data_IF_727197875055
#
_entry.id   IF_727197875055
#
_cell.length_a   1.000
_cell.length_b   1.000
_cell.length_c   1.000
_cell.angle_alpha   90.00
_cell.angle_beta   90.00
_cell.angle_gamma   90.00
#
_symmetry.space_group_name_H-M   'P 1'
#
loop_
_entity.id
_entity.type
_entity.pdbx_description
1 polymer ?
#
# COMPACT_ATOMS: atom_id res chain seq x y z
N UNK A 1 13.36 3.27 21.61
CA UNK A 1 12.72 2.54 20.29
C UNK A 1 13.77 1.43 19.72
N UNK A 2 13.66 0.38 19.22
CA UNK A 2 14.66 -0.44 19.15
C UNK A 2 15.49 0.24 18.01
N UNK A 3 16.55 0.12 17.95
CA UNK A 3 17.66 0.38 17.34
C UNK A 3 17.96 -0.41 16.13
N UNK A 4 17.24 -1.12 15.76
CA UNK A 4 17.48 -2.37 14.63
C UNK A 4 17.70 -1.64 13.59
N UNK A 5 19.27 -2.04 12.78
CA UNK A 5 19.79 -1.25 11.19
C UNK A 5 18.98 -1.86 10.21
N UNK A 6 18.48 -1.07 9.30
CA UNK A 6 18.34 -1.27 7.77
C UNK A 6 19.11 -1.93 6.70
N UNK A 7 18.50 -2.56 6.05
CA UNK A 7 19.33 -3.13 4.99
C UNK A 7 18.66 -3.04 3.68
N UNK A 8 18.66 -2.29 2.67
CA UNK A 8 17.88 -2.33 1.44
C UNK A 8 18.13 -3.04 0.31
N UNK A 9 17.30 -3.88 0.19
CA UNK A 9 17.29 -4.86 -1.28
C UNK A 9 16.25 -4.25 -1.95
N UNK A 10 16.68 -3.60 -3.15
CA UNK A 10 16.45 -3.00 -4.37
C UNK A 10 17.25 -1.44 -4.04
N UNK A 11 17.50 -0.65 -4.92
CA UNK A 11 17.54 0.24 -5.01
C UNK A 11 16.79 1.71 -6.59
N UNK A 12 15.29 0.95 -6.21
CA UNK A 12 14.45 1.21 -7.36
C UNK A 12 13.81 2.96 -6.75
N UNK A 13 12.80 3.37 -7.87
CA UNK A 13 12.72 4.76 -7.37
C UNK A 13 11.81 4.81 -6.19
N UNK A 14 11.19 3.74 -5.78
CA UNK A 14 10.52 3.93 -4.45
C UNK A 14 10.97 3.99 -3.26
N UNK A 15 12.27 3.10 -3.46
CA UNK A 15 13.04 3.58 -2.10
C UNK A 15 13.88 5.00 -1.88
N UNK A 16 14.73 5.47 -3.18
CA UNK A 16 14.79 6.83 -3.16
C UNK A 16 13.53 8.25 -3.29
N UNK A 17 11.93 7.58 -3.56
CA UNK A 17 11.20 8.79 -2.97
C UNK A 17 10.69 8.99 -2.11
N UNK A 18 10.47 7.30 -0.83
CA UNK A 18 9.53 7.31 -0.19
C UNK A 18 10.22 6.72 0.99
N UNK A 19 10.90 5.24 0.91
CA UNK A 19 11.18 4.70 2.10
C UNK A 19 12.95 4.64 2.77
N UNK A 20 13.57 5.70 2.19
CA UNK A 20 14.94 6.49 2.75
C UNK A 20 14.20 8.18 3.26
N UNK A 21 13.60 8.85 2.82
CA UNK A 21 13.19 9.87 3.19
C UNK A 21 12.11 9.53 4.41
N UNK A 22 11.64 8.62 4.72
CA UNK A 22 10.86 8.13 5.68
C UNK A 22 11.43 8.01 6.78
N UNK A 23 12.86 7.12 6.73
CA UNK A 23 13.76 6.97 7.37
C UNK A 23 14.69 7.65 8.57
N UNK A 24 15.17 8.46 7.72
CA UNK A 24 15.66 10.18 8.17
C UNK A 24 14.72 10.69 8.52
N UNK A 25 13.65 10.83 8.27
CA UNK A 25 12.34 11.60 9.36
C UNK A 25 12.06 10.98 10.67
N UNK A 26 12.27 9.54 10.35
CA UNK A 26 11.86 8.89 11.66
C UNK A 26 13.26 8.51 12.63
N UNK A 27 14.73 8.97 12.29
CA UNK A 27 15.65 8.53 12.66
C UNK A 27 15.93 7.02 12.47
N UNK A 28 15.58 6.43 11.86
CA UNK A 28 16.03 4.88 11.45
C UNK A 28 17.24 4.87 10.88
N UNK A 29 18.18 4.03 11.18
CA UNK A 29 19.48 3.92 10.59
C UNK A 29 19.73 2.89 9.43
N UNK A 30 19.70 3.30 8.27
CA UNK A 30 19.85 2.10 7.32
C UNK A 30 21.51 2.51 7.00
N UNK A 31 21.74 0.95 7.35
CA UNK A 31 23.39 0.10 7.28
C UNK A 31 23.90 -0.09 6.03
N UNK A 32 22.60 -0.44 4.99
CA UNK A 32 23.80 -0.71 3.59
C UNK A 32 22.32 -1.34 2.40
N UNK A 33 22.78 -0.94 1.67
CA UNK A 33 21.46 -1.59 0.28
C UNK A 33 22.48 -2.59 -0.76
N UNK A 34 22.13 -3.14 -1.79
CA UNK A 34 21.79 -3.64 -2.45
C UNK A 34 21.33 -3.66 -3.57
N UNK A 35 21.66 -3.88 -5.07
CA UNK A 35 20.39 -3.89 -6.60
C UNK A 35 21.47 -4.65 -7.44
N UNK A 36 20.67 -5.55 -8.37
CA UNK A 36 21.19 -5.76 -9.38
C UNK A 36 22.10 -5.03 -10.49
N UNK A 37 21.48 -3.31 -10.71
CA UNK A 37 22.36 -2.47 -10.28
C UNK A 37 23.28 -2.05 -9.81
N UNK A 38 24.31 -2.29 -9.78
CA UNK A 38 25.09 -2.30 -8.75
C UNK A 38 25.77 -0.52 -8.73
N UNK A 39 25.50 0.26 -9.63
CA UNK A 39 25.82 1.64 -9.91
C UNK A 39 24.37 2.49 -9.48
N UNK A 40 22.97 1.85 -9.48
CA UNK A 40 21.89 2.74 -9.12
C UNK A 40 22.17 2.48 -7.62
N UNK A 41 22.23 1.30 -6.54
CA UNK A 41 23.18 1.34 -5.41
C UNK A 41 24.07 2.23 -4.82
N UNK A 42 25.33 2.31 -6.03
CA UNK A 42 25.99 3.15 -5.15
C UNK A 42 25.63 4.64 -5.20
N UNK A 43 24.77 4.97 -6.64
CA UNK A 43 24.37 6.31 -6.31
C UNK A 43 23.50 6.69 -4.97
N UNK A 44 22.59 5.82 -5.09
CA UNK A 44 21.60 5.79 -3.73
C UNK A 44 22.60 6.11 -2.39
N UNK A 45 23.03 5.29 -2.06
CA UNK A 45 24.26 4.88 -1.17
C UNK A 45 25.15 6.31 -0.69
N UNK A 46 25.62 6.88 -1.86
CA UNK A 46 26.14 8.13 -1.78
C UNK A 46 24.92 9.15 -1.35
N UNK A 47 24.36 9.28 -2.27
CA UNK A 47 23.01 10.53 -1.65
C UNK A 47 22.28 10.59 -0.24
N UNK A 48 22.25 9.47 0.12
CA UNK A 48 21.81 9.46 0.81
C UNK A 48 22.51 8.60 2.75
N UNK A 49 24.13 8.84 2.53
CA UNK A 49 25.07 8.35 3.52
C UNK A 49 25.09 7.18 3.73
N UNK A 50 24.68 5.95 3.11
CA UNK A 50 24.32 4.51 3.41
C UNK A 50 25.79 4.00 3.29
N UNK A 51 26.42 3.65 4.30
CA UNK A 51 28.20 3.41 4.85
C UNK A 51 28.30 1.75 4.12
N UNK A 52 27.28 1.28 3.29
CA UNK A 52 28.00 0.11 2.84
C UNK A 52 26.85 -0.60 1.63
N UNK A 53 27.50 -0.90 0.42
CA UNK A 53 27.00 -1.25 -0.74
C UNK A 53 27.46 -2.40 -0.66
N UNK A 54 26.30 -3.88 -1.40
CA UNK A 54 26.64 -5.22 -1.24
C UNK A 54 26.75 -5.42 -3.07
N UNK A 55 27.34 -6.33 -3.23
CA UNK A 55 27.32 -6.78 -4.30
C UNK A 55 26.16 -7.78 -4.67
N UNK A 56 25.68 -8.36 -3.88
CA UNK A 56 24.26 -9.68 -3.70
C UNK A 56 23.80 -9.18 -2.15
N UNK A 57 22.89 -10.21 -2.28
CA UNK A 57 21.79 -10.22 -1.18
C UNK A 57 22.66 -11.07 0.01
N UNK A 58 23.09 -11.86 -1.08
CA UNK A 58 23.80 -12.87 0.06
C UNK A 58 24.85 -12.45 0.64
N UNK A 59 25.87 -11.32 0.28
CA UNK A 59 26.33 -10.75 1.19
C UNK A 59 26.02 -9.61 1.74
N UNK A 60 24.74 -8.96 1.54
CA UNK A 60 24.38 -8.02 2.39
C UNK A 60 23.61 -8.82 3.93
N UNK A 61 23.28 -10.12 3.26
CA UNK A 61 22.05 -11.07 4.78
C UNK A 61 23.70 -11.29 5.65
N UNK A 62 25.05 -12.15 4.87
CA UNK A 62 26.34 -12.34 5.69
C UNK A 62 26.78 -11.46 6.58
N UNK A 63 26.54 -10.21 6.20
CA UNK A 63 27.52 -8.92 7.22
C UNK A 63 26.46 -8.14 7.77
N UNK A 64 25.48 -8.22 7.57
CA UNK A 64 24.28 -7.83 8.44
C UNK A 64 24.32 -8.36 9.97
N UNK A 65 23.88 -6.97 11.10
CA UNK A 65 23.59 -7.86 12.08
C UNK A 65 22.38 -8.94 12.37
N UNK A 66 22.41 -10.02 13.20
CA UNK A 66 21.27 -10.63 13.19
C UNK A 66 20.07 -10.03 12.86
N UNK A 67 19.86 -8.89 14.08
CA UNK A 67 18.69 -8.24 14.37
C UNK A 67 18.50 -7.09 13.42
N UNK A 68 19.02 -7.12 11.95
CA UNK A 68 18.51 -6.16 11.27
C UNK A 68 17.35 -6.85 10.44
N UNK A 69 16.57 -5.82 10.10
CA UNK A 69 15.65 -5.74 8.90
C UNK A 69 15.82 -5.50 7.47
N UNK A 70 15.66 -6.46 6.87
CA UNK A 70 16.02 -6.40 5.32
C UNK A 70 14.89 -5.89 4.47
N UNK A 71 14.87 -4.61 4.32
CA UNK A 71 13.56 -3.94 3.74
C UNK A 71 13.88 -4.21 1.96
N UNK A 72 12.68 -5.16 1.51
CA UNK A 72 12.83 -5.69 0.25
C UNK A 72 11.88 -4.98 -0.68
N UNK A 73 12.83 -4.37 -1.61
CA UNK A 73 11.90 -3.06 -2.85
C UNK A 73 12.14 -3.66 -3.93
N UNK A 74 12.07 -4.91 -4.48
CA UNK A 74 12.09 -5.42 -5.70
C UNK A 74 10.84 -5.93 -6.16
N UNK A 75 10.41 -5.72 -8.28
CA UNK A 75 9.29 -6.41 -8.75
C UNK A 75 9.18 -7.96 -7.91
N UNK A 76 7.23 -7.73 -7.61
CA UNK A 76 6.90 -8.68 -7.14
C UNK A 76 7.59 -10.53 -7.67
N UNK A 77 7.58 -10.00 -9.21
CA UNK A 77 8.14 -11.75 -10.00
C UNK A 77 9.48 -12.14 -8.87
N UNK A 78 10.22 -11.76 -8.65
CA UNK A 78 11.22 -12.11 -7.97
C UNK A 78 11.26 -12.37 -6.84
N UNK A 79 10.52 -12.26 -6.01
CA UNK A 79 10.26 -12.70 -4.73
C UNK A 79 10.15 -14.07 -4.08
N UNK A 80 9.73 -15.20 -5.25
CA UNK A 80 10.09 -16.95 -4.99
C UNK A 80 11.18 -16.72 -4.65
N UNK A 81 12.15 -16.45 -5.59
CA UNK A 81 13.65 -16.94 -5.66
C UNK A 81 14.72 -16.29 -4.86
N UNK A 82 14.09 -15.26 -4.51
CA UNK A 82 14.92 -14.09 -3.74
C UNK A 82 14.65 -14.83 -2.37
N UNK A 83 13.71 -15.07 -1.85
CA UNK A 83 13.24 -14.95 0.11
C UNK A 83 13.83 -16.18 0.44
N UNK A 84 13.97 -17.56 -0.16
CA UNK A 84 15.13 -18.95 0.42
C UNK A 84 16.65 -18.24 0.50
N UNK A 85 17.23 -17.10 0.06
CA UNK A 85 18.27 -17.20 0.41
C UNK A 85 18.62 -16.45 1.82
N UNK A 86 17.58 -15.72 2.46
CA UNK A 86 18.21 -14.96 3.83
C UNK A 86 18.15 -16.28 4.77
N UNK A 87 18.61 -15.88 5.81
CA UNK A 87 18.86 -16.65 7.34
C UNK A 87 16.86 -17.19 7.50
N UNK A 88 17.28 -18.38 8.18
CA UNK A 88 15.94 -18.66 8.98
C UNK A 88 15.96 -17.74 10.24
N UNK A 89 14.58 -17.08 10.40
CA UNK A 89 14.26 -16.12 11.65
C UNK A 89 14.45 -14.58 11.06
N UNK A 90 15.39 -14.73 10.12
CA UNK A 90 14.76 -13.23 9.52
C UNK A 90 13.97 -12.27 9.36
N UNK A 91 14.24 -10.79 9.64
CA UNK A 91 13.20 -9.86 9.59
C UNK A 91 13.20 -8.78 8.34
N UNK A 92 11.86 -9.28 8.09
CA UNK A 92 11.74 -8.93 6.65
C UNK A 92 10.52 -8.04 6.56
N UNK A 93 10.91 -6.57 5.61
CA UNK A 93 9.44 -5.66 5.21
C UNK A 93 9.67 -5.93 3.38
N UNK A 94 8.82 -6.38 3.22
CA UNK A 94 8.40 -6.71 1.53
C UNK A 94 7.70 -5.56 1.17
N UNK A 95 8.18 -5.04 -0.28
CA UNK A 95 7.31 -4.30 -1.04
C UNK A 95 5.99 -4.78 -1.34
N UNK A 96 4.80 -4.54 -1.81
CA UNK A 96 3.84 -5.18 -2.25
C UNK A 96 3.46 -5.10 -3.79
N UNK A 97 3.21 -5.35 -4.68
CA UNK A 97 2.20 -6.51 -4.02
C UNK A 97 3.12 -7.89 -3.79
N UNK A 98 2.23 -9.02 -3.06
CA UNK A 98 2.86 -10.49 -2.58
C UNK A 98 2.73 -11.42 -3.37
N UNK A 99 3.67 -10.97 -4.42
CA UNK A 99 3.55 -12.00 -5.48
C UNK A 99 2.51 -11.54 -6.60
N UNK A 100 2.77 -11.64 -8.02
CA UNK A 100 2.15 -11.54 -9.23
C UNK A 100 0.51 -11.69 -9.44
N UNK A 101 0.39 -12.72 -8.43
CA UNK A 101 -0.96 -13.43 -8.90
C UNK A 101 -1.03 -14.45 -7.33
N UNK A 102 -2.27 -15.26 -6.76
CA UNK A 102 -2.93 -16.11 -5.82
C UNK A 102 -1.57 -17.25 -5.80
N UNK A 103 -0.85 -17.54 -6.58
CA UNK A 103 -0.34 -18.81 -6.70
C UNK A 103 0.96 -17.90 -6.02
N UNK A 104 2.02 -17.41 -6.49
CA UNK A 104 2.92 -16.74 -6.03
C UNK A 104 2.81 -16.42 -4.81
N UNK A 105 1.51 -15.63 -4.28
CA UNK A 105 1.16 -15.30 -2.80
C UNK A 105 1.67 -16.29 -2.00
N UNK A 106 0.96 -17.40 -2.47
CA UNK A 106 0.74 -19.06 -1.50
C UNK A 106 2.70 -19.44 -1.66
N UNK A 107 2.93 -19.67 -2.43
CA UNK A 107 4.73 -19.72 -2.39
C UNK A 107 5.37 -18.89 -1.39
N UNK A 108 5.05 -17.45 -1.60
CA UNK A 108 5.96 -16.36 -0.40
C UNK A 108 4.82 -16.70 0.87
N UNK A 109 4.33 -17.28 1.23
CA UNK A 109 3.21 -17.39 2.26
C UNK A 109 4.40 -18.58 2.88
N UNK A 110 4.03 -19.52 1.95
CA UNK A 110 4.68 -21.00 2.76
C UNK A 110 6.56 -20.87 2.96
N UNK A 111 7.09 -20.21 1.95
CA UNK A 111 8.77 -19.27 2.51
C UNK A 111 8.61 -18.80 3.39
N UNK A 112 7.87 -17.76 3.71
CA UNK A 112 7.90 -16.92 5.26
C UNK A 112 7.43 -18.09 6.15
N UNK A 113 6.84 -18.80 5.87
CA UNK A 113 6.31 -20.21 7.15
C UNK A 113 8.08 -20.77 7.59
N UNK A 114 8.30 -21.39 6.56
CA UNK A 114 8.91 -22.80 6.52
C UNK A 114 10.63 -22.00 7.18
N UNK A 115 11.10 -20.63 6.94
CA UNK A 115 11.74 -20.05 7.09
C UNK A 115 11.59 -19.45 8.33
N UNK A 116 10.86 -19.57 9.27
CA UNK A 116 10.51 -18.65 10.23
C UNK A 116 10.69 -17.13 10.04
N UNK A 117 9.93 -16.43 9.08
CA UNK A 117 10.87 -15.17 8.95
C UNK A 117 9.46 -14.51 9.97
N UNK A 118 9.79 -13.50 10.39
CA UNK A 118 9.14 -12.41 11.27
C UNK A 118 9.24 -11.56 9.81
N UNK A 119 7.99 -11.04 8.98
CA UNK A 119 7.84 -10.70 7.98
C UNK A 119 6.37 -10.14 7.75
N UNK A 120 6.72 -8.41 7.63
CA UNK A 120 4.90 -8.40 6.94
C UNK A 120 5.28 -7.51 5.69
N UNK A 121 4.16 -7.25 4.86
CA UNK A 121 4.03 -6.53 3.54
C UNK A 121 3.67 -5.07 3.65
N UNK A 122 4.28 -4.07 3.09
CA UNK A 122 4.35 -2.96 2.75
C UNK A 122 3.02 -2.34 2.46
N UNK A 123 1.83 -2.34 3.21
CA UNK A 123 0.64 -1.99 2.61
C UNK A 123 0.42 -0.52 3.76
N UNK A 124 1.26 0.19 3.39
CA UNK A 124 1.61 1.89 3.79
C UNK A 124 0.59 2.77 3.64
N UNK A 125 -0.22 2.46 3.10
CA UNK A 125 -1.82 3.37 3.15
C UNK A 125 -2.21 3.15 4.36
N UNK A 126 -2.30 2.06 5.40
CA UNK A 126 -3.01 1.81 6.23
C UNK A 126 -2.39 2.81 7.88
N UNK A 127 -1.38 3.30 7.42
CA UNK A 127 -0.89 4.04 8.46
C UNK A 127 -0.02 5.29 7.75
N UNK A 128 -0.89 6.05 7.17
CA UNK A 128 -1.31 7.04 6.62
C UNK A 128 -1.99 7.94 7.35
N UNK A 129 -1.11 9.31 7.96
CA UNK A 129 -1.45 9.71 9.36
C UNK A 129 -2.89 9.96 9.52
N UNK A 130 -3.45 10.46 8.22
CA UNK A 130 -4.83 10.60 8.12
C UNK A 130 -5.62 9.36 8.30
N UNK A 131 -5.72 8.09 7.87
CA UNK A 131 -6.09 6.80 7.38
C UNK A 131 -5.58 6.35 9.40
N UNK A 132 -4.98 6.61 10.29
CA UNK A 132 -4.33 6.58 11.49
C UNK A 132 -5.32 7.23 12.36
N UNK A 133 -5.81 8.54 12.33
CA UNK A 133 -6.70 9.51 12.26
C UNK A 133 -7.90 8.97 12.47
N UNK A 134 -8.69 8.55 11.03
CA UNK A 134 -9.55 8.58 10.92
C UNK A 134 -9.73 7.01 11.51
N UNK A 135 -8.89 6.04 11.77
CA UNK A 135 -9.11 4.54 12.67
C UNK A 135 -9.33 5.21 13.67
N UNK A 136 -8.74 6.24 14.55
CA UNK A 136 -9.40 6.38 16.07
C UNK A 136 -10.66 7.30 16.05
N UNK A 137 -10.51 7.35 15.19
CA UNK A 137 -12.39 8.61 15.35
C UNK A 137 -13.63 7.48 15.11
N UNK A 138 -12.82 6.20 14.36
CA UNK A 138 -13.90 5.04 14.38
C UNK A 138 -14.11 4.32 14.92
N UNK A 139 -13.26 4.35 15.92
CA UNK A 139 -12.45 3.17 16.87
C UNK A 139 -13.26 3.30 18.01
N UNK A 140 -13.36 5.03 18.38
CA UNK A 140 -13.70 5.80 19.75
C UNK A 140 -15.36 5.53 19.32
N UNK A 141 -15.64 5.24 18.39
CA UNK A 141 -17.35 5.31 17.92
C UNK A 141 -18.02 6.45 17.77
N UNK A 142 -16.98 7.69 17.38
CA UNK A 142 -17.04 9.04 16.77
C UNK A 142 -18.77 9.43 15.79
N UNK A 143 -18.37 8.34 14.86
CA UNK A 143 -18.92 8.39 14.07
C UNK A 143 -20.44 7.02 14.00
N UNK A 144 -20.99 6.89 14.99
CA UNK A 144 -21.49 5.84 14.89
C UNK A 144 -20.81 4.60 14.54
N UNK A 145 -21.84 3.65 14.18
CA UNK A 145 -21.92 2.45 12.97
C UNK A 145 -20.85 2.56 11.87
N UNK A 146 -20.42 1.99 11.57
CA UNK A 146 -19.64 2.53 9.91
C UNK A 146 -20.36 1.26 9.10
N UNK A 147 -21.23 1.81 8.14
CA UNK A 147 -21.60 1.41 6.82
C UNK A 147 -21.53 1.69 5.59
N UNK A 148 -20.27 2.89 5.37
CA UNK A 148 -20.10 3.19 4.22
C UNK A 148 -18.48 3.46 3.74
N UNK A 149 -18.02 2.89 2.71
CA UNK A 149 -16.74 3.09 2.65
C UNK A 149 -16.64 3.46 1.49
N UNK A 150 -16.23 4.81 0.32
CA UNK A 150 -15.86 4.77 -0.69
C UNK A 150 -14.42 5.51 -1.07
N UNK A 151 -13.66 4.81 -2.12
CA UNK A 151 -12.43 5.30 -2.43
C UNK A 151 -12.71 5.76 -3.74
N UNK A 152 -12.62 7.33 -4.12
CA UNK A 152 -12.74 7.70 -5.42
C UNK A 152 -11.14 8.08 -6.38
N UNK A 153 -10.73 8.14 -7.28
CA UNK A 153 -9.43 8.50 -7.39
C UNK A 153 -9.54 9.02 -9.41
N UNK A 154 -9.45 10.05 -9.60
CA UNK A 154 -9.69 10.32 -10.86
C UNK A 154 -8.26 11.68 -11.09
N UNK A 155 -7.36 10.67 -11.76
CA UNK A 155 -6.32 11.73 -11.48
C UNK A 155 -5.18 11.50 -12.99
N UNK A 156 -4.55 12.23 -13.26
CA UNK A 156 -3.83 11.87 -14.08
C UNK A 156 -2.17 10.96 -13.53
N UNK A 157 -1.98 9.70 -14.03
CA UNK A 157 -0.78 9.21 -13.91
C UNK A 157 -0.20 8.98 -14.33
N UNK A 158 1.40 9.52 -14.12
CA UNK A 158 2.34 9.41 -15.08
C UNK A 158 3.49 8.15 -14.82
N UNK A 159 2.58 6.85 -15.80
CA UNK A 159 2.89 5.90 -16.09
C UNK A 159 4.15 5.78 -16.56
N UNK A 160 4.91 6.72 -17.44
CA UNK A 160 6.58 6.69 -17.56
C UNK A 160 7.48 6.24 -16.23
N UNK A 161 6.97 6.70 -14.95
CA UNK A 161 8.02 6.12 -13.60
C UNK A 161 7.70 4.82 -13.57
N UNK A 162 7.16 4.01 -14.14
CA UNK A 162 7.23 2.77 -13.97
C UNK A 162 6.99 1.94 -15.28
N UNK A 163 7.69 2.47 -16.62
CA UNK A 163 7.96 1.71 -17.17
C UNK A 163 8.00 -0.19 -17.38
N UNK A 164 8.20 -0.83 -16.78
CA UNK A 164 7.99 -2.11 -16.47
C UNK A 164 6.85 -2.30 -16.47
N UNK A 165 5.57 -1.81 -15.71
CA UNK A 165 4.36 -1.98 -15.93
C UNK A 165 3.87 -2.14 -17.25
N UNK A 166 4.09 -1.43 -18.32
CA UNK A 166 3.42 -1.59 -19.30
C UNK A 166 3.87 -2.82 -19.74
N UNK A 167 4.46 -3.98 -19.24
CA UNK A 167 4.85 -4.67 -20.26
C UNK A 167 4.02 -5.80 -18.78
N UNK A 168 3.27 -6.15 -17.96
CA UNK A 168 2.71 -6.74 -17.42
C UNK A 168 1.16 -6.41 -17.70
N UNK A 169 0.45 -8.17 -17.61
CA UNK A 169 -0.63 -8.59 -18.15
C UNK A 169 -1.66 -8.23 -17.09
N UNK A 170 -1.12 -7.46 -15.39
CA UNK A 170 -2.08 -7.40 -14.86
C UNK A 170 -1.15 -6.10 -14.12
N UNK A 171 -2.16 -4.39 -14.10
CA UNK A 171 -1.60 -3.17 -13.45
C UNK A 171 -2.85 -2.52 -12.51
N UNK A 172 -3.74 -2.45 -13.44
CA UNK A 172 -4.50 -1.22 -12.15
C UNK A 172 -4.84 -2.34 -10.90
N UNK A 173 -5.47 -3.42 -11.08
CA UNK A 173 -5.90 -4.31 -9.70
C UNK A 173 -4.66 -4.45 -8.67
N UNK A 174 -3.80 -4.58 -9.34
CA UNK A 174 -3.24 -5.72 -8.88
C UNK A 174 -1.92 -4.69 -8.11
N UNK A 175 -1.61 -3.98 -8.78
CA UNK A 175 -0.05 -2.67 -8.50
C UNK A 175 -1.03 -1.34 -8.03
N UNK A 176 -1.91 -1.00 -8.44
CA UNK A 176 -2.54 0.58 -7.96
C UNK A 176 -4.08 0.37 -7.23
N UNK A 177 -4.93 -0.38 -7.12
CA UNK A 177 -6.26 -0.46 -6.51
C UNK A 177 -5.72 -1.56 -5.61
N UNK A 178 -4.71 -2.29 -5.00
CA UNK A 178 -4.71 -3.10 -4.22
C UNK A 178 -4.37 -2.29 -2.60
N UNK A 179 -3.78 -1.18 -2.88
CA UNK A 179 -4.02 -0.04 -2.03
C UNK A 179 -5.40 -0.22 -1.26
N UNK A 180 -6.55 0.35 -1.81
CA UNK A 180 -7.36 0.20 -1.64
C UNK A 180 -8.33 -0.56 -1.18
N UNK A 181 -8.28 -1.53 -1.62
CA UNK A 181 -8.92 -2.96 -1.58
C UNK A 181 -8.43 -3.64 -0.26
N UNK A 182 -6.98 -3.24 0.17
CA UNK A 182 -5.89 -3.66 1.72
C UNK A 182 -6.76 -2.97 2.31
N UNK A 183 -6.64 -1.64 2.35
CA UNK A 183 -7.48 -0.38 3.20
C UNK A 183 -8.68 -0.64 3.74
N UNK A 184 -9.84 -1.02 2.73
CA UNK A 184 -10.83 -1.63 3.25
C UNK A 184 -11.29 -2.81 3.61
N UNK A 185 -10.47 -3.57 3.80
CA UNK A 185 -9.92 -4.88 3.96
C UNK A 185 -9.22 -4.30 6.21
N UNK A 186 -8.48 -4.09 6.05
CA UNK A 186 -8.31 -3.64 7.25
C UNK A 186 -9.55 -2.81 8.36
N UNK A 187 -10.20 -2.25 7.90
CA UNK A 187 -11.57 -1.91 8.55
C UNK A 187 -12.41 -3.06 8.64
N UNK A 188 -12.48 -3.53 7.85
CA UNK A 188 -14.09 -5.15 7.88
C UNK A 188 -13.59 -6.38 7.84
N UNK A 189 -12.42 -6.36 7.67
CA UNK A 189 -11.95 -8.23 7.54
C UNK A 189 -12.16 -8.19 5.84
N UNK A 190 -12.51 -9.66 5.38
CA UNK A 190 -12.51 -10.07 4.08
C UNK A 190 -13.93 -9.82 3.74
N UNK A 191 -14.40 -9.22 2.69
CA UNK A 191 -15.71 -9.25 1.89
C UNK A 191 -15.98 -11.05 1.80
N UNK A 192 -17.67 -10.66 1.37
CA UNK A 192 -18.33 -12.58 0.77
C UNK A 192 -17.62 -12.79 -0.10
N UNK A 193 -17.52 -11.08 -1.17
CA UNK A 193 -17.28 -11.24 -2.36
C UNK A 193 -17.05 -10.39 -3.14
N UNK A 194 -16.63 -10.09 -4.64
CA UNK A 194 -16.17 -9.21 -5.33
C UNK A 194 -16.53 -8.93 -6.57
N UNK A 195 -17.30 -7.79 -6.99
CA UNK A 195 -17.28 -7.71 -8.02
C UNK A 195 -16.57 -6.20 -8.84
N UNK A 196 -16.04 -7.05 -9.70
CA UNK A 196 -14.74 -5.55 -10.97
C UNK A 196 -15.11 -5.69 -12.21
N UNK A 197 -14.74 -4.68 -12.67
CA UNK A 197 -14.81 -4.45 -13.66
C UNK A 197 -13.73 -3.27 -14.06
N UNK A 198 -12.13 -3.52 -15.19
CA UNK A 198 -11.27 -2.61 -15.13
C UNK A 198 -11.29 -2.28 -16.92
N UNK A 199 -11.01 -1.15 -17.19
CA UNK A 199 -11.00 -0.93 -18.59
C UNK A 199 -9.90 0.04 -18.94
N UNK A 200 -9.22 -0.31 -20.49
CA UNK A 200 -8.21 0.03 -20.82
C UNK A 200 -8.62 1.75 -21.36
N UNK A 201 -7.65 3.04 -20.54
CA UNK A 201 -7.88 4.21 -21.80
C UNK A 201 -7.40 4.59 -22.94
N UNK A 202 -8.17 4.60 -23.80
CA UNK A 202 -7.41 4.83 -25.20
C UNK A 202 -6.14 5.29 -25.55
N UNK A 203 -5.75 6.45 -24.49
CA UNK A 203 -4.10 6.68 -25.04
C UNK A 203 -3.05 5.62 -24.19
N UNK A 204 -3.73 5.04 -24.05
CA UNK A 204 -2.63 4.03 -22.76
C UNK A 204 -2.87 2.60 -23.11
N UNK A 205 -3.00 2.10 -24.35
CA UNK A 205 -3.59 0.78 -25.25
C UNK A 205 -2.40 0.15 -24.51
N UNK A 206 -1.00 0.14 -24.81
CA UNK A 206 -0.01 -0.64 -24.39
C UNK A 206 -0.42 -1.23 -22.85
N UNK A 207 -0.92 -0.43 -21.51
CA UNK A 207 -0.94 -0.94 -20.85
C UNK A 207 -2.48 -1.93 -20.34
N UNK A 208 -2.05 -3.12 -19.73
CA UNK A 208 -3.40 -3.95 -19.15
C UNK A 208 -4.92 -3.32 -19.26
N UNK A 209 -4.65 -2.42 -18.36
CA UNK A 209 -5.87 -1.58 -17.62
C UNK A 209 -5.14 -0.17 -17.20
N UNK A 210 -6.10 0.39 -16.93
CA UNK A 210 -6.26 2.15 -16.29
C UNK A 210 -7.09 2.52 -15.63
N UNK A 211 -8.29 1.79 -15.10
CA UNK A 211 -9.59 2.41 -14.66
C UNK A 211 -9.53 1.42 -14.30
N UNK A 212 -10.17 1.01 -13.05
CA UNK A 212 -11.57 0.39 -12.09
C UNK A 212 -12.63 0.88 -12.17
N UNK A 213 -13.80 -0.02 -12.21
CA UNK A 213 -14.43 0.13 -10.23
C UNK A 213 -14.77 -1.68 -10.10
N UNK A 214 -14.75 -1.28 -8.52
CA UNK A 214 -14.76 -2.41 -7.70
C UNK A 214 -15.65 -2.18 -6.37
N UNK A 215 -16.78 -3.40 -6.27
CA UNK A 215 -17.88 -3.08 -5.01
C UNK A 215 -16.90 -4.76 -4.47
N UNK A 216 -16.63 -4.48 -3.42
CA UNK A 216 -16.44 -5.70 -2.18
C UNK A 216 -17.40 -5.70 -1.04
N UNK A 217 -18.35 -6.71 -1.80
CA UNK A 217 -19.73 -7.16 -0.71
C UNK A 217 -19.63 -7.26 0.70
N UNK A 218 -20.03 -6.96 1.37
CA UNK A 218 -20.14 -7.17 2.65
C UNK A 218 -21.82 -7.67 2.93
N UNK A 219 -22.38 -7.92 2.40
CA UNK A 219 -23.91 -7.99 2.52
C UNK A 219 -24.56 -6.79 2.58
N UNK A 220 -25.90 -6.51 2.77
CA UNK A 220 -26.65 -5.59 3.03
C UNK A 220 -26.78 -4.28 2.98
N UNK A 221 -25.78 -4.17 4.07
CA UNK A 221 -25.55 -3.05 4.82
C UNK A 221 -24.58 -2.39 4.61
N UNK A 222 -23.34 -3.22 4.73
CA UNK A 222 -21.94 -2.28 4.38
C UNK A 222 -21.76 -2.07 3.55
N UNK A 223 -21.80 -1.10 2.15
CA UNK A 223 -21.56 -0.58 1.12
C UNK A 223 -19.87 -0.30 0.76
N UNK A 224 -18.97 -0.65 0.40
CA UNK A 224 -17.63 -0.53 -0.11
C UNK A 224 -17.65 -0.15 -1.79
N UNK A 225 -16.89 0.89 -1.73
CA UNK A 225 -16.53 1.06 -3.60
C UNK A 225 -15.21 1.40 -3.71
N UNK A 226 -14.79 1.05 -4.63
CA UNK A 226 -13.39 2.25 -5.39
C UNK A 226 -13.33 2.27 -6.86
N UNK A 227 -13.21 3.26 -7.60
CA UNK A 227 -13.59 3.88 -8.68
C UNK A 227 -12.02 4.66 -8.39
N UNK A 228 -11.70 3.92 -9.90
CA UNK A 228 -10.76 4.77 -10.17
C UNK A 228 -10.24 4.94 -11.57
N UNK A 229 -9.51 5.87 -12.06
CA UNK A 229 -9.94 6.87 -13.48
C UNK A 229 -7.90 7.53 -13.40
N UNK A 230 -7.32 6.67 -13.93
CA UNK A 230 -6.20 6.89 -14.33
C UNK A 230 -5.71 8.16 -15.46
N UNK A 231 -6.43 8.16 -16.27
CA UNK A 231 -6.62 9.29 -17.64
C UNK A 231 -6.72 10.46 -17.59
N UNK A 232 -7.23 11.11 -16.18
CA UNK A 232 -7.67 12.40 -16.14
C UNK A 232 -6.98 13.41 -16.47
N UNK A 233 -6.65 13.64 -18.11
CA UNK A 233 -4.98 14.83 -18.40
C UNK A 233 -5.63 16.39 -18.05
N UNK A 234 -7.00 17.04 -17.47
CA UNK A 234 -7.80 18.05 -18.27
C UNK A 234 -7.03 18.86 -17.00
N UNK A 235 -5.95 19.29 -16.22
CA UNK A 235 -5.90 20.13 -15.35
C UNK A 235 -6.55 19.19 -13.76
N UNK A 236 -5.49 19.88 -12.47
CA UNK A 236 -5.59 19.87 -11.52
C UNK A 236 -6.94 19.87 -11.02
N UNK A 237 -7.73 21.25 -11.66
CA UNK A 237 -8.75 21.67 -10.29
C UNK A 237 -9.86 20.62 -10.70
N UNK A 238 -10.08 19.85 -11.08
CA UNK A 238 -10.97 18.38 -11.09
C UNK A 238 -10.48 16.98 -10.82
N UNK A 239 -8.97 16.91 -10.72
CA UNK A 239 -8.90 15.71 -10.24
C UNK A 239 -9.36 15.47 -8.93
N UNK A 240 -9.76 14.43 -8.63
CA UNK A 240 -10.24 13.48 -7.09
C UNK A 240 -9.13 12.46 -6.65
N UNK A 241 -9.31 12.95 -5.88
CA UNK A 241 -8.36 11.80 -5.08
C UNK A 241 -8.82 11.55 -3.32
N UNK A 242 -9.86 11.04 -3.14
CA UNK A 242 -10.43 10.67 -1.47
C UNK A 242 -10.91 9.67 -1.49
N UNK A 243 -10.83 9.39 -0.11
CA UNK A 243 -11.49 8.34 0.78
C UNK A 243 -12.39 9.15 1.76
N UNK A 244 -13.74 8.31 1.52
CA UNK A 244 -14.76 9.02 2.36
C UNK A 244 -15.37 7.42 3.47
N UNK A 245 -15.46 7.63 4.87
CA UNK A 245 -16.18 6.98 5.66
C UNK A 245 -17.47 7.06 6.13
N UNK A 246 -19.01 7.01 6.32
CA UNK A 246 -19.69 6.97 6.65
C UNK A 246 -20.36 6.31 7.56
N UNK A 247 -21.08 6.87 8.83
CA UNK A 247 -21.44 5.94 10.27
C UNK A 247 -22.52 6.47 10.37
N UNK A 248 -23.64 6.29 11.22
CA UNK A 248 -24.97 6.50 11.60
C UNK A 248 -24.74 7.58 12.15
N UNK A 249 -23.79 8.33 13.14
CA UNK A 249 -23.57 9.55 13.66
C UNK A 249 -22.92 10.42 12.89
N UNK A 250 -22.09 10.15 11.96
CA UNK A 250 -21.32 11.16 11.05
C UNK A 250 -20.49 10.80 9.82
N UNK A 251 -19.15 11.62 9.70
CA UNK A 251 -18.36 11.11 8.05
C UNK A 251 -17.55 11.89 8.39
N UNK A 252 -16.33 11.10 7.41
CA UNK A 252 -15.12 11.11 7.75
C UNK A 252 -14.78 11.65 5.85
N UNK A 253 -14.06 12.52 5.57
CA UNK A 253 -13.45 12.59 4.17
C UNK A 253 -12.33 13.35 4.22
N UNK A 254 -11.25 12.14 3.67
CA UNK A 254 -9.80 12.38 3.52
C UNK A 254 -9.36 12.77 2.44
N UNK A 255 -8.78 13.62 1.76
CA UNK A 255 -8.65 13.85 0.49
C UNK A 255 -6.95 13.68 0.37
N UNK A 256 -6.08 12.62 -0.51
CA UNK A 256 -4.83 12.38 -0.59
C UNK A 256 -4.15 13.23 -1.95
N UNK A 257 -3.59 14.02 -1.69
CA UNK A 257 -3.73 15.36 -2.22
C UNK A 257 -1.79 14.72 -3.06
N UNK A 258 -1.53 13.80 -2.31
CA UNK A 258 -0.50 13.10 -3.63
C UNK A 258 -0.51 12.31 -4.53
N UNK A 259 -1.76 11.79 -4.75
CA UNK A 259 -2.34 10.90 -5.71
C UNK A 259 -2.45 12.07 -7.05
N UNK A 260 -3.09 13.63 -6.38
CA UNK A 260 -2.98 14.56 -7.33
C UNK A 260 -1.76 15.21 -7.95
N UNK A 261 -1.31 15.46 -9.02
CA UNK A 261 -0.41 15.92 -9.46
C UNK A 261 0.92 14.90 -9.32
N UNK A 262 0.68 13.93 -9.29
CA UNK A 262 1.95 12.66 -8.69
C UNK A 262 3.30 12.91 -9.35
N UNK A 263 4.72 12.91 -8.84
CA UNK A 263 5.37 12.78 -7.36
C UNK A 263 4.93 13.84 -6.75
N UNK A 264 4.85 15.44 -7.23
CA UNK A 264 4.67 16.58 -6.76
C UNK A 264 3.17 16.41 -5.45
N UNK A 265 2.38 15.94 -5.62
CA UNK A 265 1.63 15.92 -4.99
C UNK A 265 0.56 17.70 -4.73
N UNK A 266 -0.47 17.25 -4.51
CA UNK A 266 -0.95 18.52 -4.03
C UNK A 266 -1.71 18.60 -2.34
N UNK A 267 -2.12 20.03 -1.97
CA UNK A 267 -2.52 20.12 -0.41
C UNK A 267 -3.32 18.48 0.23
N UNK A 268 -3.13 17.92 0.82
CA UNK A 268 -4.02 16.23 1.77
C UNK A 268 -4.70 17.23 2.98
N UNK A 269 -6.00 16.82 2.56
CA UNK A 269 -7.28 17.35 3.79
C UNK A 269 -8.05 16.12 4.45
N UNK A 270 -8.07 16.74 5.98
CA UNK A 270 -8.89 15.71 6.11
C UNK A 270 -10.17 16.51 7.27
N UNK A 271 -11.53 16.18 6.97
CA UNK A 271 -12.56 16.48 7.40
C UNK A 271 -13.27 15.98 7.67
N UNK A 272 -14.23 16.25 8.87
CA UNK A 272 -14.94 15.41 9.03
C UNK A 272 -16.82 15.97 9.74
N UNK A 273 -17.82 15.12 9.63
CA UNK A 273 -18.88 16.43 10.29
C UNK A 273 -19.85 14.90 11.02
N UNK A 274 -20.29 15.31 12.39
CA UNK A 274 -20.88 14.65 13.47
C UNK A 274 -22.26 15.27 13.42
N UNK A 275 -23.27 13.81 13.45
CA UNK A 275 -24.33 14.47 13.55
C UNK A 275 -25.01 14.71 15.40
N UNK A 276 -25.84 15.99 15.34
CA UNK A 276 -25.49 16.52 16.72
C UNK A 276 -27.34 16.79 16.74
N UNK A 277 -28.39 16.45 17.53
CA UNK A 277 -29.44 16.61 17.58
C UNK A 277 -29.90 18.21 17.54
N UNK A 278 -29.09 18.96 17.03
CA UNK A 278 -29.67 20.50 16.86
C UNK A 278 -28.59 20.37 15.61
N UNK A 279 -30.00 21.64 14.84
CA UNK A 279 -29.57 21.30 13.17
C UNK A 279 -28.64 22.10 12.79
N UNK A 280 -28.05 20.56 11.60
CA UNK A 280 -27.04 21.43 10.65
C UNK A 280 -25.64 21.84 10.61
N UNK A 281 -24.79 20.90 11.43
CA UNK A 281 -23.46 20.93 11.45
C UNK A 281 -22.29 21.29 10.19
N UNK A 282 -21.31 22.22 9.77
CA UNK A 282 -20.77 22.36 8.95
C UNK A 282 -19.97 20.76 8.90
N UNK A 283 -18.80 20.45 7.41
CA UNK A 283 -17.83 19.87 7.95
C UNK A 283 -16.90 20.60 8.79
N UNK A 284 -16.53 20.06 9.50
CA UNK A 284 -15.07 20.54 10.44
C UNK A 284 -13.45 20.00 9.49
N UNK A 285 -12.99 20.74 9.02
CA UNK A 285 -11.63 20.59 8.64
C UNK A 285 -10.68 20.44 10.31
N UNK A 286 -10.13 19.10 10.05
CA UNK A 286 -8.59 19.05 11.09
C UNK A 286 -7.41 18.64 10.65
N UNK A 287 -6.42 20.09 10.48
CA UNK A 287 -4.67 19.71 10.35
C UNK A 287 -4.44 18.32 10.54
N UNK A 288 -3.66 17.35 10.01
CA UNK A 288 -3.16 16.17 10.39
C UNK A 288 -1.41 16.31 9.83
N UNK A 289 -0.46 16.29 10.73
CA UNK A 289 0.44 16.27 10.18
C UNK A 289 0.98 15.18 9.39
N UNK A 290 1.80 15.22 8.34
CA UNK A 290 2.34 14.33 7.35
C UNK A 290 1.44 13.83 6.56
N UNK A 291 1.70 13.28 5.49
CA UNK A 291 0.89 12.59 4.51
C UNK A 291 1.25 10.98 4.15
N UNK A 292 0.62 10.68 3.20
CA UNK A 292 0.79 9.48 2.59
C UNK A 292 2.35 9.00 2.05
N UNK A 293 2.97 9.34 1.33
CA UNK A 293 4.29 9.73 1.06
C UNK A 293 5.19 10.55 1.67
N UNK A 294 6.04 10.85 2.36
CA UNK A 294 7.20 9.26 2.90
C UNK A 294 6.42 8.81 3.72
N UNK A 295 5.33 9.90 4.92
CA UNK A 295 5.25 9.13 6.26
C UNK A 295 4.82 8.01 6.62
N UNK A 296 3.84 7.32 5.77
CA UNK A 296 3.16 6.22 5.72
C UNK A 296 4.60 4.92 5.88
N UNK A 297 5.55 5.28 5.52
CA UNK A 297 6.38 3.83 5.45
C UNK A 297 6.83 3.65 6.81
N UNK A 298 6.93 5.38 7.37
CA UNK A 298 7.27 4.85 9.10
C UNK A 298 6.78 4.26 10.10
N UNK A 299 4.87 4.00 9.57
CA UNK A 299 4.40 2.76 10.27
C UNK A 299 4.16 1.18 10.34
N UNK A 300 5.02 1.48 8.42
CA UNK A 300 4.88 0.08 8.20
C UNK A 300 6.50 -0.78 8.74
N UNK A 301 7.10 0.08 8.68
CA UNK A 301 8.59 -0.24 9.43
C UNK A 301 8.62 -0.38 10.73
N UNK A 302 7.93 0.48 11.58
CA UNK A 302 7.85 0.62 13.20
C UNK A 302 6.82 -0.58 13.49
N UNK A 303 5.64 -1.12 12.72
CA UNK A 303 5.20 -2.09 13.15
C UNK A 303 5.88 -3.45 13.29
N UNK A 304 6.50 -3.66 12.26
CA UNK A 304 7.32 -4.84 12.10
C UNK A 304 8.96 -4.85 13.20
N UNK A 305 9.24 -3.30 13.67
CA UNK A 305 9.86 -3.52 14.54
C UNK A 305 9.36 -3.30 16.11
N UNK A 306 8.58 -2.97 16.50
CA UNK A 306 7.84 -3.49 17.56
C UNK A 306 7.81 -4.85 18.39
N UNK A 307 8.75 -4.71 19.39
CA UNK A 307 8.63 -5.59 20.57
C UNK A 307 7.79 -6.61 21.01
N UNK A 308 6.73 -5.35 20.98
CA UNK A 308 5.81 -5.61 21.90
C UNK A 308 3.92 -6.19 21.35
N UNK A 309 4.57 -6.35 20.07
CA UNK A 309 3.63 -6.76 19.13
C UNK A 309 3.65 -8.30 19.13
N UNK A 310 2.84 -9.01 19.85
CA UNK A 310 2.67 -10.54 19.37
C UNK A 310 2.33 -10.88 17.28
N UNK A 311 3.06 -11.68 16.73
CA UNK A 311 2.22 -11.84 15.69
C UNK A 311 0.93 -11.72 15.16
N UNK A 312 -0.26 -11.99 16.17
CA UNK A 312 -1.60 -11.27 15.99
C UNK A 312 -1.90 -9.91 16.21
N UNK A 313 -1.50 -9.29 16.53
CA UNK A 313 -1.51 -8.19 16.80
C UNK A 313 -0.92 -7.15 15.45
N UNK A 314 0.12 -7.93 15.09
CA UNK A 314 0.87 -6.99 14.18
C UNK A 314 -0.30 -6.88 12.66
N UNK A 315 0.21 -5.41 12.06
CA UNK A 315 -0.77 -5.00 10.59
C UNK A 315 -0.06 -5.91 10.21
N UNK A 316 -0.57 -5.88 8.67
CA UNK A 316 -0.26 -6.58 7.52
C UNK A 316 0.93 -7.63 7.38
N UNK A 317 1.09 -8.80 8.53
CA UNK A 317 1.75 -9.69 8.48
C UNK A 317 1.35 -10.39 7.00
N UNK A 318 2.35 -11.05 6.40
CA UNK A 318 2.40 -12.39 5.41
C UNK A 318 0.58 -13.23 5.28
N UNK A 319 0.50 -13.63 6.28
CA UNK A 319 -1.12 -14.31 6.24
C UNK A 319 -2.09 -13.56 6.07
N UNK A 320 -2.15 -11.78 6.66
CA UNK A 320 -3.26 -11.26 6.02
C UNK A 320 -3.16 -10.65 4.66
N UNK A 321 -1.98 -9.98 4.83
CA UNK A 321 -1.66 -9.94 3.47
C UNK A 321 -2.06 -10.75 1.79
N UNK A 322 -1.43 -12.31 2.27
CA UNK A 322 -2.47 -13.72 1.54
C UNK A 322 -3.89 -13.01 1.32
N UNK A 323 -4.57 -12.39 2.08
CA UNK A 323 -6.55 -12.24 2.28
C UNK A 323 -6.53 -10.90 1.42
N UNK A 324 -5.42 -10.06 1.36
CA UNK A 324 -5.91 -8.98 0.49
C UNK A 324 -5.60 -9.42 -0.84
N UNK A 325 -4.28 -10.46 -1.35
CA UNK A 325 -3.64 -11.45 -3.09
C UNK A 325 -5.54 -11.99 -3.34
N UNK A 326 -6.01 -12.42 -2.06
CA UNK A 326 -7.49 -13.47 -2.13
C UNK A 326 -8.20 -12.39 -3.24
N UNK A 327 -8.37 -11.80 -2.49
CA UNK A 327 -9.38 -10.54 -2.91
C UNK A 327 -8.98 -9.85 -3.94
N UNK A 328 -7.64 -9.56 -4.46
CA UNK A 328 -7.35 -9.22 -5.82
C UNK A 328 -7.79 -9.93 -6.78
N UNK A 329 -7.59 -11.60 -6.43
CA UNK A 329 -7.41 -12.19 -7.99
C UNK A 329 -9.30 -12.92 -8.03
N UNK A 330 -10.15 -12.30 -6.80
CA UNK A 330 -11.39 -13.02 -7.11
C UNK A 330 -11.99 -11.11 -7.54
N UNK A 331 -11.28 -10.47 -7.61
CA UNK A 331 -11.38 -8.93 -8.38
C UNK A 331 -11.67 -9.20 -9.81
N UNK A 332 -10.16 -9.88 -10.29
CA UNK A 332 -9.52 -10.12 -11.69
C UNK A 332 -10.68 -11.34 -11.89
N UNK A 333 -10.99 -12.25 -11.35
CA UNK A 333 -12.04 -13.55 -11.81
C UNK A 333 -13.54 -12.73 -11.91
N UNK A 334 -13.54 -11.83 -10.86
CA UNK A 334 -15.21 -11.27 -11.27
C UNK A 334 -14.93 -10.44 -12.92
N UNK A 335 -13.99 -9.80 -13.21
CA UNK A 335 -13.60 -8.62 -14.52
C UNK A 335 -13.35 -9.93 -15.54
N UNK A 336 -13.02 -11.42 -15.38
CA UNK A 336 -13.44 -11.65 -16.46
C UNK A 336 -14.95 -12.70 -16.97
N UNK A 337 -15.79 -12.35 -15.74
CA UNK A 337 -17.34 -13.06 -15.62
C UNK A 337 -17.64 -12.28 -16.90
N UNK A 338 -18.69 -12.61 -17.37
CA UNK A 338 -19.81 -11.70 -17.99
C UNK A 338 -20.14 -11.27 -17.28
N UNK A 339 -20.60 -9.69 -18.13
CA UNK A 339 -21.65 -9.05 -17.34
C UNK A 339 -23.11 -10.06 -17.31
N UNK A 340 -24.26 -9.40 -17.03
CA UNK A 340 -25.70 -10.25 -17.47
C UNK A 340 -25.83 -8.92 -18.49
N UNK A 341 -26.18 -9.50 -19.75
CA UNK A 341 -26.98 -8.58 -21.19
C UNK A 341 -27.81 -7.61 -20.41
N UNK A 342 -27.86 -6.86 -20.97
CA UNK A 342 -29.05 -5.78 -20.85
C UNK A 342 -30.34 -5.99 -21.32
N UNK A 343 -30.75 -6.69 -22.61
CA UNK A 343 -31.22 -6.75 -23.30
C UNK A 343 -31.89 -8.72 -23.46
#
# INVERSE_FOLDING_TARGET
MSNRPIVLIGAGGIVESAHLPAYQKAGLKVIGITDLDQQKARNIAKKFNIPNVYDSVHQATIHAPEHAIFDIAIPASGLVDLLPTFRNGSMLLIQKPMGENIKQARQIKQICRQKDFAANINFQMRFAPQVTEARKMISRGTIGKLHDIEMRVTVYTPWHLWDFLEKCDRVEILYHSIHYIDLIRSFWGNPIGMLAKTTKHPEMMNMASSRSNIIMDYGDIKRANITTNHGHKYGLRHQESYLKFEGTKGAIKICFGLLMDYPKGTIDSFEYHILNNEKETEWISKEICGTWFPDAFIGSILNLMDPKLKEEQMDCTVSDAYETMACVEAAYQSNRSSPIPAN
#
